data_IF_862429618322
#
_entry.id   IF_862429618322
#
_cell.length_a   1.000
_cell.length_b   1.000
_cell.length_c   1.000
_cell.angle_alpha   90.00
_cell.angle_beta   90.00
_cell.angle_gamma   90.00
#
_symmetry.space_group_name_H-M   'P 1'
#
loop_
_entity.id
_entity.type
_entity.pdbx_description
1 polymer ?
#
# COMPACT_ATOMS: atom_id res chain seq x y z
N UNK A 1 69.47 38.41 58.15
CA UNK A 1 67.85 38.05 57.62
C UNK A 1 66.68 38.64 56.63
N UNK A 2 66.34 37.11 56.28
CA UNK A 2 66.44 37.29 54.61
C UNK A 2 65.12 36.84 54.47
N UNK A 3 64.08 37.65 53.76
CA UNK A 3 62.97 38.05 53.21
C UNK A 3 62.25 37.26 52.36
N UNK A 4 61.27 36.20 52.67
CA UNK A 4 61.22 35.47 51.34
C UNK A 4 59.86 36.09 50.30
N UNK A 5 60.03 36.51 49.21
CA UNK A 5 58.71 37.48 48.22
C UNK A 5 57.83 35.85 47.78
N UNK A 6 56.90 35.64 48.59
CA UNK A 6 55.94 34.84 47.41
C UNK A 6 55.53 35.72 46.21
N UNK A 7 55.74 35.05 45.31
CA UNK A 7 54.91 35.56 44.09
C UNK A 7 53.55 34.89 43.68
N UNK A 8 52.75 35.68 43.43
CA UNK A 8 51.39 35.25 43.45
C UNK A 8 51.53 35.24 42.08
N UNK A 9 50.78 33.66 41.69
CA UNK A 9 50.49 33.35 40.16
C UNK A 9 48.85 33.67 39.75
N UNK A 10 48.24 34.59 39.04
CA UNK A 10 46.69 34.16 38.65
C UNK A 10 46.30 32.93 37.90
N UNK A 11 45.57 32.00 38.69
CA UNK A 11 44.71 31.10 38.14
C UNK A 11 43.69 31.51 37.20
N UNK A 12 44.21 31.31 35.51
CA UNK A 12 43.10 31.71 34.24
C UNK A 12 41.78 30.58 34.25
N UNK A 13 41.05 30.56 34.76
CA UNK A 13 39.79 29.74 34.63
C UNK A 13 39.27 30.02 33.24
N UNK A 14 39.43 29.06 32.37
CA UNK A 14 39.34 28.85 31.18
C UNK A 14 37.57 28.36 31.03
N UNK A 15 36.65 28.94 31.05
CA UNK A 15 35.49 28.59 31.08
C UNK A 15 35.19 27.72 29.41
N UNK A 16 34.87 27.11 29.27
CA UNK A 16 34.37 26.27 27.94
C UNK A 16 32.94 26.25 27.52
N UNK A 17 32.81 26.90 27.04
CA UNK A 17 30.80 27.20 26.55
C UNK A 17 31.23 25.75 25.79
N UNK A 18 30.45 25.02 25.82
CA UNK A 18 30.01 23.77 24.74
C UNK A 18 28.58 24.09 24.30
N UNK A 19 29.01 24.56 23.41
CA UNK A 19 27.25 24.71 22.54
C UNK A 19 26.85 23.79 22.06
N UNK A 20 26.11 23.40 23.11
CA UNK A 20 24.90 22.27 22.61
C UNK A 20 24.23 23.16 21.06
N UNK A 21 24.58 23.17 20.00
CA UNK A 21 23.94 23.10 18.80
C UNK A 21 22.67 21.83 19.05
N UNK A 22 21.80 22.45 18.98
CA UNK A 22 19.73 21.90 19.48
C UNK A 22 19.34 22.31 17.42
N UNK A 23 20.28 21.05 16.67
CA UNK A 23 19.12 20.77 15.57
C UNK A 23 18.03 21.24 15.58
N UNK A 24 17.40 22.77 16.05
CA UNK A 24 15.53 22.62 15.61
C UNK A 24 15.14 21.70 14.45
N UNK A 25 14.28 20.41 14.84
CA UNK A 25 13.95 20.04 13.68
C UNK A 25 13.38 20.83 13.36
N UNK A 26 13.18 21.44 12.48
CA UNK A 26 11.99 22.56 11.64
C UNK A 26 11.16 21.16 11.04
N UNK A 27 9.77 21.40 11.83
CA UNK A 27 8.81 21.08 11.66
C UNK A 27 8.63 21.17 9.84
N UNK A 28 8.52 19.99 9.25
CA UNK A 28 8.49 20.23 8.10
C UNK A 28 7.12 20.80 7.35
N UNK A 29 6.50 22.16 6.55
CA UNK A 29 5.31 22.21 6.74
C UNK A 29 4.65 21.51 5.68
N UNK A 30 3.50 21.20 6.49
CA UNK A 30 2.51 20.32 5.19
C UNK A 30 2.01 21.46 4.05
N UNK A 31 2.03 20.65 3.18
CA UNK A 31 1.39 21.32 2.24
C UNK A 31 -0.01 21.20 1.50
N UNK A 32 -0.18 21.90 1.34
CA UNK A 32 -2.17 22.25 1.75
C UNK A 32 -3.15 22.81 0.05
N UNK A 33 -4.23 22.46 0.23
CA UNK A 33 -4.84 23.39 -0.91
C UNK A 33 -4.19 22.50 -2.27
N UNK A 34 -4.39 23.32 -3.65
CA UNK A 34 -4.22 23.04 -4.87
C UNK A 34 -2.50 22.84 -4.75
N UNK A 35 -1.66 23.13 -4.27
CA UNK A 35 -0.51 22.70 -4.11
C UNK A 35 -0.03 21.31 -3.52
N UNK A 36 -0.65 20.69 -2.74
CA UNK A 36 -1.03 19.47 -2.89
C UNK A 36 -0.82 18.30 -3.15
N UNK A 37 -1.89 18.62 -4.79
CA UNK A 37 -2.57 18.07 -6.20
C UNK A 37 -0.78 18.56 -6.81
N UNK A 38 0.05 17.57 -6.69
CA UNK A 38 1.77 17.94 -7.67
C UNK A 38 1.98 16.61 -7.94
N UNK A 39 2.85 16.75 -9.25
CA UNK A 39 2.99 15.68 -9.82
C UNK A 39 4.91 15.18 -9.28
N UNK A 40 5.05 13.66 -9.80
CA UNK A 40 6.45 12.91 -9.22
C UNK A 40 7.42 14.24 -9.26
N UNK A 41 7.54 15.10 -10.08
CA UNK A 41 8.90 15.68 -9.71
C UNK A 41 8.71 16.80 -8.78
N UNK A 42 7.62 16.58 -7.64
CA UNK A 42 7.88 17.41 -6.30
C UNK A 42 7.48 16.25 -5.57
N UNK A 43 7.70 14.93 -5.92
CA UNK A 43 7.81 14.13 -4.63
C UNK A 43 9.09 14.07 -4.55
N UNK A 44 9.13 13.96 -2.99
CA UNK A 44 10.39 14.03 -2.22
C UNK A 44 9.97 13.21 -0.29
N UNK A 45 10.78 12.35 0.12
CA UNK A 45 10.87 11.58 1.49
C UNK A 45 11.07 12.63 1.98
N UNK A 46 9.74 12.59 2.57
CA UNK A 46 9.49 13.36 4.08
C UNK A 46 8.73 14.40 3.84
N UNK A 47 8.15 14.73 3.00
CA UNK A 47 7.56 16.25 2.22
C UNK A 47 6.24 15.58 2.23
N UNK A 48 5.44 16.45 3.32
CA UNK A 48 4.02 16.21 3.90
C UNK A 48 2.48 16.91 3.23
N UNK A 49 1.47 16.17 3.33
CA UNK A 49 0.91 16.94 1.89
C UNK A 49 -0.65 16.40 3.05
N UNK A 50 -1.60 17.11 2.91
CA UNK A 50 -2.83 17.51 3.05
C UNK A 50 -3.96 17.83 2.16
N UNK A 51 -4.98 16.68 1.54
CA UNK A 51 -6.35 16.92 0.54
C UNK A 51 -7.19 17.19 1.86
N UNK A 52 -7.72 18.13 1.36
CA UNK A 52 -9.64 18.32 1.95
C UNK A 52 -10.55 17.89 1.17
N UNK A 53 -11.64 17.86 1.49
CA UNK A 53 -12.42 17.92 0.38
C UNK A 53 -12.84 19.50 -0.17
N UNK A 54 -12.58 19.97 0.76
CA UNK A 54 -12.47 21.64 0.09
C UNK A 54 -11.91 22.35 -0.97
N UNK A 55 -10.78 21.44 -0.99
CA UNK A 55 -9.24 21.63 -2.25
C UNK A 55 -9.73 20.86 -3.05
N UNK A 56 -10.90 20.16 -3.56
CA UNK A 56 -11.71 19.17 -4.60
C UNK A 56 -12.13 20.32 -5.67
N UNK A 57 -11.34 20.19 -6.74
CA UNK A 57 -11.99 21.05 -8.24
C UNK A 57 -13.30 20.28 -8.68
N UNK A 58 -13.91 21.06 -9.33
CA UNK A 58 -15.31 20.71 -10.29
C UNK A 58 -14.72 19.69 -11.19
N UNK A 59 -15.56 18.75 -11.32
CA UNK A 59 -15.24 17.63 -12.65
C UNK A 59 -14.84 18.26 -13.93
N UNK A 60 -13.89 17.75 -14.44
CA UNK A 60 -13.46 18.22 -15.67
C UNK A 60 -13.15 17.06 -16.55
N UNK A 61 -13.92 15.95 -17.10
CA UNK A 61 -13.92 14.88 -18.09
C UNK A 61 -13.21 15.44 -19.37
N UNK A 62 -13.34 16.93 -19.88
CA UNK A 62 -12.24 16.52 -21.22
C UNK A 62 -11.04 16.80 -21.00
N UNK A 63 -10.17 17.32 -19.29
CA UNK A 63 -8.86 16.72 -18.86
C UNK A 63 -8.56 15.39 -18.65
N UNK A 64 -9.18 14.88 -18.43
CA UNK A 64 -9.08 13.05 -18.47
C UNK A 64 -8.16 12.67 -19.43
N UNK A 65 -7.12 11.89 -19.42
CA UNK A 65 -5.99 11.40 -20.38
C UNK A 65 -5.94 9.72 -20.58
N UNK A 66 -5.64 8.81 -21.35
CA UNK A 66 -4.39 7.71 -20.80
C UNK A 66 -3.46 7.85 -21.19
N UNK A 67 -2.68 8.30 -20.23
CA UNK A 67 -1.19 7.79 -19.95
C UNK A 67 -0.51 6.99 -19.09
N UNK A 68 -1.06 5.73 -19.65
CA UNK A 68 -0.30 4.72 -18.67
C UNK A 68 1.39 4.79 -18.79
N UNK A 69 1.76 4.15 -17.84
CA UNK A 69 3.35 4.32 -17.63
C UNK A 69 4.04 3.15 -18.82
N UNK A 70 4.97 3.94 -19.51
CA UNK A 70 5.52 3.39 -20.44
C UNK A 70 7.10 2.78 -19.03
N UNK A 71 7.26 1.57 -19.53
CA UNK A 71 7.94 0.31 -18.18
C UNK A 71 9.45 0.68 -19.28
N UNK A 72 10.42 1.03 -18.38
CA UNK A 72 11.74 0.63 -18.82
C UNK A 72 12.51 -0.11 -17.72
N UNK A 73 13.71 -1.08 -18.29
CA UNK A 73 14.57 -0.98 -16.83
C UNK A 73 15.32 0.08 -16.48
N UNK A 74 15.28 -0.62 -15.06
CA UNK A 74 15.82 0.15 -14.13
C UNK A 74 17.22 0.80 -14.62
N UNK A 75 17.24 2.34 -14.62
CA UNK A 75 18.57 2.80 -14.87
C UNK A 75 20.00 2.78 -14.18
N UNK A 76 20.70 2.46 -14.61
CA UNK A 76 22.29 2.18 -14.14
C UNK A 76 22.06 3.20 -12.73
N UNK A 77 22.43 2.77 -11.93
CA UNK A 77 23.02 3.78 -10.51
C UNK A 77 21.23 4.05 -9.91
N UNK A 78 20.53 3.98 -10.41
CA UNK A 78 19.35 4.56 -9.71
C UNK A 78 18.66 3.24 -9.15
N UNK A 79 18.16 4.33 -7.77
CA UNK A 79 17.52 3.51 -6.27
C UNK A 79 15.97 4.18 -6.21
N UNK A 80 15.33 4.01 -4.85
CA UNK A 80 14.66 4.09 -4.45
C UNK A 80 15.39 5.12 -3.67
N UNK A 81 14.78 6.11 -3.11
CA UNK A 81 14.88 7.16 -2.00
C UNK A 81 14.29 7.28 -1.26
N UNK A 82 14.88 7.37 0.29
CA UNK A 82 14.20 7.20 1.36
C UNK A 82 14.47 8.75 2.39
N UNK A 83 13.60 8.27 3.38
CA UNK A 83 14.38 9.89 4.20
C UNK A 83 15.56 9.47 4.81
N UNK A 84 16.20 10.78 5.06
CA UNK A 84 17.52 10.85 6.10
C UNK A 84 17.60 9.51 7.40
N UNK A 85 18.73 9.05 7.20
CA UNK A 85 18.58 8.22 7.73
C UNK A 85 18.20 6.21 7.87
N UNK A 86 17.68 6.33 7.05
CA UNK A 86 17.42 5.19 6.29
C UNK A 86 17.93 4.20 5.23
N UNK A 87 18.41 3.77 4.93
CA UNK A 87 19.16 2.51 3.69
C UNK A 87 18.18 1.92 2.90
N UNK A 88 17.90 1.62 1.58
CA UNK A 88 17.34 1.21 0.72
C UNK A 88 18.24 -0.10 0.07
N UNK A 89 18.31 -1.37 0.30
CA UNK A 89 18.62 -2.42 -0.43
C UNK A 89 17.61 -3.21 -1.11
N UNK A 90 18.13 -3.39 -2.65
CA UNK A 90 17.52 -4.63 -3.44
C UNK A 90 17.41 -6.47 -2.54
N UNK A 91 16.65 -6.52 -2.34
CA UNK A 91 16.18 -7.90 -1.02
C UNK A 91 16.45 -8.97 -1.80
N UNK A 92 15.36 -8.88 -2.74
CA UNK A 92 15.18 -9.69 -4.05
C UNK A 92 14.86 -9.33 -5.13
N UNK A 93 15.26 -10.59 -6.17
CA UNK A 93 14.11 -9.64 -7.84
C UNK A 93 15.15 -8.90 -8.24
N UNK A 94 14.79 -7.88 -9.21
CA UNK A 94 15.18 -6.82 -10.01
C UNK A 94 16.63 -7.48 -11.11
N UNK A 95 16.18 -8.89 -11.66
CA UNK A 95 16.96 -9.43 -12.38
C UNK A 95 16.17 -10.29 -13.90
N UNK A 96 15.08 -9.74 -13.85
CA UNK A 96 14.43 -9.69 -14.93
C UNK A 96 14.96 -9.00 -16.04
N UNK A 97 15.19 -9.89 -17.61
CA UNK A 97 16.33 -9.08 -18.97
C UNK A 97 15.09 -8.07 -19.02
N UNK A 98 13.92 -7.77 -19.27
CA UNK A 98 12.55 -7.14 -19.81
C UNK A 98 11.95 -6.27 -18.93
N UNK A 99 11.99 -5.56 -18.73
CA UNK A 99 10.39 -4.74 -17.53
C UNK A 99 9.15 -5.15 -18.57
N UNK A 100 8.49 -5.37 -17.58
CA UNK A 100 6.83 -5.62 -17.82
C UNK A 100 6.02 -4.54 -18.79
N UNK A 101 5.70 -5.13 -20.04
CA UNK A 101 5.27 -3.91 -21.23
C UNK A 101 3.52 -4.44 -20.57
N UNK A 102 3.30 -2.82 -20.95
CA UNK A 102 1.47 -3.19 -21.03
C UNK A 102 1.26 -3.38 -22.69
N UNK A 103 0.37 -4.49 -23.15
CA UNK A 103 0.04 -4.41 -24.40
C UNK A 103 -1.03 -3.44 -24.60
N UNK A 104 -0.64 -2.90 -25.87
CA UNK A 104 -1.72 -2.07 -26.58
C UNK A 104 -3.31 -2.49 -26.61
N UNK A 105 -3.51 -3.85 -26.45
CA UNK A 105 -4.82 -3.89 -26.47
C UNK A 105 -5.29 -4.56 -25.13
N UNK A 106 -4.49 -4.45 -24.19
CA UNK A 106 -5.05 -4.07 -22.80
C UNK A 106 -5.30 -6.18 -22.41
N UNK A 107 -4.26 -6.57 -22.98
CA UNK A 107 -4.15 -8.46 -22.56
C UNK A 107 -2.99 -8.21 -22.09
N UNK A 108 -2.11 -8.31 -20.41
CA UNK A 108 -0.38 -8.48 -20.44
C UNK A 108 -0.34 -9.75 -20.81
N UNK A 109 0.35 -9.47 -22.14
CA UNK A 109 1.08 -10.36 -22.82
C UNK A 109 2.45 -10.91 -22.19
N UNK A 110 2.19 -12.20 -21.48
CA UNK A 110 2.92 -12.36 -20.91
C UNK A 110 4.20 -13.30 -22.08
N UNK A 111 5.31 -12.58 -21.52
CA UNK A 111 6.28 -13.13 -22.28
C UNK A 111 7.34 -13.85 -21.43
N UNK A 112 7.13 -14.93 -21.34
CA UNK A 112 8.56 -16.05 -20.10
C UNK A 112 9.32 -14.90 -20.01
N UNK A 113 9.99 -14.49 -18.88
CA UNK A 113 10.77 -13.96 -18.25
C UNK A 113 11.49 -14.90 -17.48
N UNK A 114 13.13 -14.79 -17.87
CA UNK A 114 13.93 -14.98 -17.02
C UNK A 114 13.64 -14.17 -15.80
N UNK A 115 13.74 -14.85 -14.59
CA UNK A 115 14.07 -13.75 -12.83
C UNK A 115 13.18 -14.30 -12.36
N UNK A 116 13.65 -13.66 -11.06
CA UNK A 116 13.16 -14.72 -9.47
C UNK A 116 11.60 -13.63 -9.31
N UNK A 117 11.03 -12.93 -10.29
CA UNK A 117 9.67 -12.80 -9.72
C UNK A 117 8.97 -12.86 -11.44
N UNK A 118 8.01 -12.89 -11.39
CA UNK A 118 7.14 -12.21 -12.27
C UNK A 118 6.01 -10.89 -12.71
N UNK A 119 5.38 -11.25 -11.26
CA UNK A 119 4.57 -9.79 -10.98
C UNK A 119 4.36 -9.76 -9.60
N UNK A 120 5.38 -9.45 -8.86
CA UNK A 120 5.62 -9.56 -7.44
C UNK A 120 4.20 -8.71 -6.85
N UNK A 121 3.44 -8.74 -5.98
CA UNK A 121 2.22 -8.09 -5.62
C UNK A 121 2.25 -8.17 -3.83
N UNK A 122 1.17 -8.71 -3.29
CA UNK A 122 1.32 -8.47 -2.02
C UNK A 122 2.48 -9.16 -1.22
N UNK A 123 3.14 -8.57 -0.24
CA UNK A 123 4.00 -9.46 0.47
C UNK A 123 2.77 -9.37 2.14
N UNK A 124 3.33 -10.41 2.51
CA UNK A 124 3.01 -10.37 4.18
C UNK A 124 3.78 -11.08 5.22
N UNK A 125 4.51 -10.67 6.22
CA UNK A 125 5.28 -11.35 7.10
C UNK A 125 4.37 -12.62 8.23
N UNK A 126 4.50 -13.56 8.20
CA UNK A 126 4.84 -15.01 8.87
C UNK A 126 5.20 -14.80 10.07
N UNK A 127 4.01 -15.29 11.04
CA UNK A 127 4.93 -15.16 12.65
C UNK A 127 6.51 -15.94 12.88
N UNK A 128 6.87 -16.34 12.08
CA UNK A 128 8.24 -16.49 12.61
C UNK A 128 9.44 -16.05 11.36
N UNK A 129 8.82 -14.32 10.74
CA UNK A 129 9.90 -13.54 10.71
C UNK A 129 9.77 -14.02 8.73
N UNK A 130 9.41 -15.18 8.54
CA UNK A 130 9.22 -15.50 6.73
C UNK A 130 8.52 -14.42 6.15
N UNK A 131 8.83 -13.97 4.72
CA UNK A 131 7.90 -13.29 4.35
C UNK A 131 7.36 -14.14 2.91
N UNK A 132 6.14 -14.02 2.80
CA UNK A 132 5.20 -14.44 1.64
C UNK A 132 4.91 -13.61 0.98
N UNK A 133 5.24 -13.77 -0.65
CA UNK A 133 5.03 -12.74 -1.75
C UNK A 133 4.02 -13.64 -2.62
N UNK A 134 2.87 -12.76 -2.88
CA UNK A 134 1.92 -13.49 -3.93
C UNK A 134 2.23 -13.05 -5.57
N UNK A 135 3.21 -13.45 -6.27
CA UNK A 135 3.29 -13.96 -7.52
C UNK A 135 2.42 -13.89 -8.60
N UNK A 136 1.41 -12.70 -9.00
CA UNK A 136 0.45 -13.13 -9.11
C UNK A 136 0.05 -13.68 -10.50
N UNK A 137 0.96 -13.25 -11.34
CA UNK A 137 1.02 -13.63 -12.76
C UNK A 137 1.36 -14.83 -13.17
N UNK A 138 2.45 -15.11 -11.84
CA UNK A 138 3.02 -16.43 -12.08
C UNK A 138 2.26 -17.63 -11.60
N UNK A 139 1.19 -16.98 -11.39
CA UNK A 139 0.41 -17.84 -10.28
C UNK A 139 0.94 -18.63 -9.09
N UNK A 140 1.71 -18.34 -8.58
CA UNK A 140 2.56 -18.37 -6.86
C UNK A 140 2.24 -17.82 -5.93
N UNK A 141 2.93 -18.53 -4.79
CA UNK A 141 3.14 -18.10 -3.79
C UNK A 141 4.59 -18.13 -3.59
N UNK A 142 5.31 -17.01 -2.87
CA UNK A 142 6.88 -17.40 -2.95
C UNK A 142 7.53 -16.92 -1.34
N UNK A 143 8.06 -17.58 -1.12
CA UNK A 143 8.61 -17.54 0.52
C UNK A 143 10.19 -17.08 0.75
N UNK A 144 10.44 -15.94 1.20
CA UNK A 144 11.72 -15.38 1.33
C UNK A 144 12.23 -15.30 2.82
N UNK A 145 13.50 -15.98 3.00
CA UNK A 145 13.46 -16.12 4.44
C UNK A 145 15.25 -15.85 4.68
N UNK A 146 15.10 -14.61 5.59
CA UNK A 146 16.35 -14.22 6.36
C UNK A 146 17.06 -13.14 5.68
N UNK A 147 17.98 -12.48 5.45
CA UNK A 147 18.67 -11.16 5.38
C UNK A 147 19.87 -11.68 5.93
N UNK A 148 20.85 -11.71 4.76
CA UNK A 148 22.02 -11.98 4.34
C UNK A 148 22.74 -10.39 5.16
N UNK A 149 23.75 -10.40 5.16
CA UNK A 149 25.00 -9.13 5.78
C UNK A 149 24.97 -7.82 5.28
N UNK A 150 24.50 -8.59 3.12
CA UNK A 150 24.43 -7.71 2.47
C UNK A 150 23.40 -6.56 2.17
N UNK A 151 22.05 -7.20 3.23
CA UNK A 151 20.92 -6.96 2.69
C UNK A 151 19.74 -7.51 2.29
N UNK A 152 20.60 -8.46 1.75
CA UNK A 152 19.74 -9.52 0.55
C UNK A 152 18.95 -10.67 0.87
N UNK A 153 17.83 -11.49 0.05
CA UNK A 153 17.47 -12.66 0.96
C UNK A 153 18.07 -13.53 1.38
N UNK A 154 18.77 -14.41 2.21
CA UNK A 154 19.33 -15.57 2.47
C UNK A 154 18.69 -16.53 1.33
N UNK A 155 17.07 -16.73 0.98
CA UNK A 155 16.82 -18.35 0.74
C UNK A 155 15.46 -17.78 0.24
N UNK A 156 14.78 -18.48 -0.98
CA UNK A 156 14.11 -17.69 -1.90
C UNK A 156 13.58 -19.52 -2.13
N UNK A 157 11.98 -19.79 -1.72
CA UNK A 157 11.42 -20.78 -2.04
C UNK A 157 10.05 -20.46 -2.63
N UNK A 158 9.66 -21.54 -3.46
CA UNK A 158 8.03 -21.82 -4.10
C UNK A 158 7.33 -22.42 -3.37
N UNK A 159 6.40 -21.95 -2.81
CA UNK A 159 5.51 -22.50 -1.27
C UNK A 159 4.35 -23.07 -2.19
N UNK A 160 3.73 -22.28 -3.52
CA UNK A 160 2.37 -23.15 -3.99
C UNK A 160 2.87 -22.26 -5.43
N UNK A 161 2.69 -23.60 -6.56
CA UNK A 161 2.07 -22.85 -7.82
C UNK A 161 0.48 -23.27 -8.87
N UNK A 162 0.21 -22.93 -9.75
CA UNK A 162 -1.07 -22.95 -10.56
C UNK A 162 -2.18 -22.20 -9.69
N UNK A 163 -2.02 -21.13 -8.81
CA UNK A 163 -3.09 -20.13 -8.51
C UNK A 163 -3.56 -19.50 -9.65
N UNK A 164 -4.83 -19.19 -9.65
CA UNK A 164 -5.11 -17.66 -10.24
C UNK A 164 -5.00 -16.45 -10.07
N UNK A 165 -4.37 -15.64 -10.55
CA UNK A 165 -3.93 -14.72 -9.74
C UNK A 165 -3.92 -14.69 -8.27
N UNK A 166 -3.23 -14.50 -7.31
CA UNK A 166 -2.98 -14.88 -6.19
C UNK A 166 -2.82 -13.27 -5.76
N UNK A 167 -3.09 -12.76 -4.59
CA UNK A 167 -3.40 -11.51 -4.32
C UNK A 167 -2.78 -11.72 -2.53
N UNK A 168 -4.35 -11.40 -1.97
CA UNK A 168 -4.38 -11.66 -0.87
C UNK A 168 -3.84 -12.98 -0.36
N UNK A 169 -2.65 -12.62 1.40
CA UNK A 169 -2.27 -13.80 1.99
C UNK A 169 -2.95 -13.12 3.77
N UNK A 170 -3.30 -14.34 4.34
CA UNK A 170 -3.51 -14.50 5.59
C UNK A 170 -3.03 -15.55 6.09
N UNK A 171 -2.55 -15.62 7.61
CA UNK A 171 -2.67 -16.26 8.38
C UNK A 171 -3.62 -16.47 9.48
N UNK A 172 -4.04 -18.11 9.72
CA UNK A 172 -5.24 -18.03 10.83
C UNK A 172 -4.64 -19.15 11.38
N UNK A 173 -5.16 -19.15 12.83
CA UNK A 173 -5.70 -18.15 13.30
C UNK A 173 -4.65 -17.32 13.42
N UNK A 174 -4.56 -15.54 13.86
CA UNK A 174 -3.94 -14.32 13.79
C UNK A 174 -3.48 -14.85 15.15
N UNK A 175 -1.53 -14.63 15.49
CA UNK A 175 -0.51 -14.58 16.22
C UNK A 175 0.56 -15.36 15.87
N UNK A 176 1.51 -16.13 16.94
CA UNK A 176 2.30 -17.01 16.97
C UNK A 176 2.43 -18.21 16.54
N UNK A 177 1.10 -18.87 16.47
CA UNK A 177 0.90 -20.03 16.16
C UNK A 177 -0.50 -20.48 14.78
N UNK A 178 -0.25 -20.07 13.75
CA UNK A 178 -1.53 -20.28 12.88
C UNK A 178 -1.76 -21.39 12.42
N UNK A 179 -2.02 -22.31 11.90
CA UNK A 179 -2.22 -23.24 11.54
C UNK A 179 -2.47 -23.26 10.04
N UNK A 180 -3.36 -22.41 9.20
CA UNK A 180 -3.72 -21.90 7.96
C UNK A 180 -3.00 -20.78 7.06
N UNK A 181 -2.88 -21.07 5.79
CA UNK A 181 -2.28 -19.87 5.05
C UNK A 181 -3.75 -19.78 4.35
N UNK A 182 -4.26 -18.26 4.64
CA UNK A 182 -5.27 -18.15 3.04
C UNK A 182 -5.15 -17.27 2.62
N UNK A 183 -5.49 -17.67 0.61
CA UNK A 183 -5.07 -17.05 -0.47
C UNK A 183 -6.56 -16.31 -1.09
N UNK A 184 -6.27 -15.28 -1.56
CA UNK A 184 -7.04 -14.19 -2.16
C UNK A 184 -6.70 -14.58 -3.22
N UNK A 185 -7.49 -15.37 -4.61
CA UNK A 185 -7.27 -15.78 -6.32
C UNK A 185 -8.27 -15.22 -6.58
N UNK A 186 -8.78 -14.64 -7.59
CA UNK A 186 -9.61 -13.87 -8.41
C UNK A 186 -10.81 -14.08 -8.51
N UNK A 187 -11.08 -15.20 -7.94
CA UNK A 187 -12.36 -15.93 -8.04
C UNK A 187 -13.04 -16.46 -6.78
N UNK A 188 -11.42 -16.35 -5.83
CA UNK A 188 -11.76 -17.80 -4.45
C UNK A 188 -11.08 -17.14 -3.58
N UNK A 189 -11.20 -18.06 -2.38
CA UNK A 189 -10.87 -17.42 -1.35
C UNK A 189 -10.60 -19.22 -1.02
N UNK A 190 -9.06 -19.43 -0.96
CA UNK A 190 -8.45 -20.91 -0.66
C UNK A 190 -7.69 -20.75 0.24
N UNK A 191 -7.08 -21.85 1.39
CA UNK A 191 -6.54 -21.97 2.11
C UNK A 191 -5.70 -23.20 2.54
N UNK A 192 -4.31 -23.59 2.82
CA UNK A 192 -3.55 -24.64 2.59
C UNK A 192 -3.32 -24.63 4.78
N UNK A 193 -3.46 -25.75 4.52
CA UNK A 193 -2.58 -26.03 6.06
C UNK A 193 -1.07 -25.54 6.06
N UNK A 194 -1.05 -24.91 7.23
CA UNK A 194 0.66 -24.70 7.68
C UNK A 194 1.13 -24.96 8.71
N UNK A 195 2.72 -24.81 8.74
CA UNK A 195 3.24 -24.96 9.67
C UNK A 195 4.03 -23.93 10.16
N UNK A 196 4.27 -23.06 11.21
CA UNK A 196 5.58 -22.58 10.68
C UNK A 196 7.16 -23.12 10.72
N UNK A 197 7.37 -21.76 9.47
CA UNK A 197 8.71 -22.48 8.61
C UNK A 197 8.65 -23.58 7.46
N UNK A 198 6.93 -23.55 7.09
CA UNK A 198 6.71 -24.40 6.03
C UNK A 198 7.23 -23.66 5.15
N UNK A 199 8.40 -23.91 4.37
CA UNK A 199 8.73 -23.64 2.90
C UNK A 199 8.25 -24.30 1.35
N UNK A 200 7.18 -24.99 1.56
CA UNK A 200 6.31 -25.22 0.83
C UNK A 200 4.98 -26.20 0.95
N UNK A 201 4.05 -25.93 0.27
CA UNK A 201 2.61 -26.53 0.69
C UNK A 201 2.64 -28.21 0.69
N UNK A 202 2.18 -28.39 2.35
CA UNK A 202 2.46 -29.68 2.21
C UNK A 202 1.01 -30.86 1.75
N UNK A 203 0.15 -30.08 1.50
CA UNK A 203 -1.19 -30.76 0.50
C UNK A 203 -1.99 -29.76 -0.13
N UNK A 204 -2.63 -30.25 -0.95
CA UNK A 204 -3.47 -28.84 -2.01
C UNK A 204 -4.67 -28.30 -0.95
N UNK A 205 -4.43 -27.20 -1.56
CA UNK A 205 -5.43 -25.77 -0.67
C UNK A 205 -6.90 -26.71 -0.34
N UNK A 206 -8.16 -26.30 0.62
CA UNK A 206 -8.76 -25.91 0.15
C UNK A 206 -9.87 -24.78 -0.35
N UNK A 207 -10.76 -25.15 -0.98
CA UNK A 207 -11.30 -24.30 -1.21
C UNK A 207 -12.72 -23.59 -0.21
N UNK A 208 -12.47 -22.42 0.06
CA UNK A 208 -13.16 -21.34 1.74
C UNK A 208 -14.62 -21.11 0.97
N UNK A 209 -13.63 -19.73 -0.08
CA UNK A 209 -15.08 -19.31 -0.76
C UNK A 209 -15.16 -19.69 -2.23
N UNK A 210 -16.33 -20.37 -2.50
CA UNK A 210 -15.74 -20.67 -4.39
C UNK A 210 -16.10 -19.97 -5.75
N UNK A 211 -16.95 -18.26 -4.92
CA UNK A 211 -17.67 -17.79 -6.21
C UNK A 211 -17.67 -16.47 -5.58
N UNK A 212 -16.59 -15.77 -5.39
CA UNK A 212 -16.37 -14.23 -5.39
C UNK A 212 -16.66 -13.72 -6.84
N UNK A 213 -17.60 -12.69 -7.04
CA UNK A 213 -17.64 -11.76 -8.51
C UNK A 213 -16.32 -11.47 -9.04
N UNK A 214 -15.94 -12.44 -10.76
CA UNK A 214 -15.01 -12.33 -11.00
C UNK A 214 -14.88 -12.20 -12.18
N UNK A 215 -14.02 -12.51 -13.31
CA UNK A 215 -13.76 -12.06 -14.64
C UNK A 215 -14.80 -11.81 -15.49
N UNK A 216 -15.43 -12.84 -15.20
CA UNK A 216 -16.87 -12.64 -15.93
C UNK A 216 -17.77 -11.23 -15.83
N UNK A 217 -17.68 -10.38 -14.48
CA UNK A 217 -18.21 -9.41 -14.10
C UNK A 217 -17.67 -8.18 -14.74
N UNK A 218 -16.25 -8.52 -15.25
CA UNK A 218 -15.04 -7.20 -15.39
C UNK A 218 -15.59 -7.02 -16.77
N UNK A 219 -15.77 -5.41 -16.31
CA UNK A 219 -15.93 -4.59 -17.64
C UNK A 219 -15.02 -3.47 -18.12
N UNK A 220 -14.03 -3.02 -19.15
CA UNK A 220 -13.03 -1.93 -19.49
C UNK A 220 -11.73 -1.83 -18.55
N UNK A 221 -11.63 -3.37 -17.80
CA UNK A 221 -10.55 -3.18 -16.68
C UNK A 221 -10.58 -3.00 -15.08
N UNK A 222 -11.95 -3.32 -15.18
CA UNK A 222 -12.05 -4.11 -13.77
C UNK A 222 -11.44 -4.93 -12.72
N UNK A 223 -11.86 -4.82 -11.60
CA UNK A 223 -10.56 -5.22 -10.41
C UNK A 223 -10.68 -6.81 -10.13
N UNK A 224 -9.72 -7.09 -10.12
CA UNK A 224 -9.85 -8.81 -10.14
C UNK A 224 -8.69 -9.09 -8.62
N UNK A 225 -8.02 -8.14 -7.72
CA UNK A 225 -7.21 -8.25 -6.83
C UNK A 225 -8.51 -8.81 -5.53
N UNK A 226 -8.46 -9.39 -4.76
CA UNK A 226 -9.04 -10.23 -3.51
C UNK A 226 -7.68 -10.09 -2.30
N UNK A 227 -8.21 -9.27 -1.65
CA UNK A 227 -7.09 -8.80 -0.24
C UNK A 227 -8.01 -9.94 1.00
N UNK A 228 -7.80 -10.23 1.33
CA UNK A 228 -8.06 -11.05 2.77
C UNK A 228 -7.57 -10.80 4.73
N UNK A 229 -8.51 -10.35 5.08
CA UNK A 229 -7.74 -10.52 6.57
C UNK A 229 -8.89 -11.00 7.85
N UNK A 230 -8.05 -11.31 8.75
CA UNK A 230 -9.18 -11.65 10.18
C UNK A 230 -9.17 -10.42 11.00
N UNK A 231 -10.47 -10.47 11.59
CA UNK A 231 -10.42 -9.60 12.71
C UNK A 231 -9.98 -10.10 14.00
N UNK A 232 -9.54 -8.99 14.90
CA UNK A 232 -8.63 -9.47 16.07
C UNK A 232 -8.94 -10.65 16.94
N UNK A 233 -10.43 -10.77 17.02
CA UNK A 233 -11.03 -12.33 17.79
C UNK A 233 -11.00 -13.28 17.12
N UNK A 234 -10.63 -13.58 15.31
CA UNK A 234 -10.70 -14.44 14.38
C UNK A 234 -11.67 -14.82 13.90
N UNK A 235 -12.95 -14.13 14.42
CA UNK A 235 -14.53 -14.96 14.00
C UNK A 235 -14.73 -14.09 12.44
N UNK A 236 -14.43 -12.85 12.24
CA UNK A 236 -14.29 -12.23 11.12
C UNK A 236 -13.41 -12.69 10.10
N UNK A 237 -13.80 -12.69 8.53
CA UNK A 237 -12.99 -12.95 7.92
C UNK A 237 -13.19 -12.23 6.71
N UNK A 238 -12.71 -10.87 6.26
CA UNK A 238 -13.14 -9.90 5.61
C UNK A 238 -12.33 -9.73 4.37
N UNK A 239 -13.06 -9.61 3.41
CA UNK A 239 -12.52 -9.91 1.73
C UNK A 239 -12.73 -8.53 0.71
N UNK A 240 -11.83 -7.97 0.14
CA UNK A 240 -12.32 -6.92 -0.24
C UNK A 240 -12.72 -7.52 -1.89
N UNK A 241 -13.31 -6.66 -2.51
CA UNK A 241 -13.97 -6.79 -3.87
C UNK A 241 -14.17 -6.04 -4.58
N UNK A 242 -13.34 -5.13 -5.31
CA UNK A 242 -13.52 -4.27 -6.23
C UNK A 242 -14.44 -4.39 -7.21
N UNK A 243 -14.92 -2.86 -7.58
CA UNK A 243 -15.86 -2.62 -8.56
C UNK A 243 -15.34 -3.53 -10.55
N UNK A 244 -16.82 -3.94 -10.60
CA UNK A 244 -16.23 -4.66 -12.15
C UNK A 244 -16.05 -3.50 -13.28
N UNK A 245 -16.48 -2.24 -13.03
CA UNK A 245 -15.91 -0.96 -13.65
C UNK A 245 -15.86 -0.19 -13.37
N UNK A 246 -15.48 1.69 -14.22
CA UNK A 246 -15.09 2.58 -13.83
C UNK A 246 -16.43 3.23 -12.68
N UNK A 247 -17.47 2.88 -13.06
CA UNK A 247 -18.51 3.91 -12.43
C UNK A 247 -19.66 3.28 -12.81
N UNK A 248 -20.04 2.05 -12.90
CA UNK A 248 -21.51 1.71 -13.60
C UNK A 248 -22.40 1.16 -12.20
N UNK A 249 -23.87 2.17 -12.48
CA UNK A 249 -24.56 1.62 -11.52
C UNK A 249 -24.59 0.11 -11.35
N UNK A 250 -24.94 -0.04 -9.79
CA UNK A 250 -25.51 -1.26 -9.74
C UNK A 250 -27.05 -1.50 -10.11
N UNK A 251 -27.62 -0.72 -9.50
CA UNK A 251 -29.15 -1.05 -10.12
C UNK A 251 -29.34 -1.38 -11.43
N UNK A 252 -28.78 -0.80 -12.17
CA UNK A 252 -28.84 -1.10 -13.58
C UNK A 252 -28.00 -1.94 -14.32
N UNK A 253 -27.22 -2.47 -13.55
CA UNK A 253 -25.44 -3.48 -14.02
C UNK A 253 -25.18 -4.17 -13.12
N UNK A 254 -26.19 -5.63 -12.82
CA UNK A 254 -26.17 -6.75 -11.98
C UNK A 254 -25.03 -7.42 -11.71
N UNK A 255 -23.65 -6.84 -12.81
CA UNK A 255 -22.64 -7.48 -12.58
C UNK A 255 -21.92 -6.90 -11.66
N UNK A 256 -21.98 -5.50 -11.24
CA UNK A 256 -21.90 -4.81 -10.09
C UNK A 256 -22.31 -5.84 -8.34
N UNK A 257 -22.95 -6.61 -8.86
CA UNK A 257 -23.16 -7.42 -7.37
C UNK A 257 -22.30 -7.32 -6.39
N UNK A 258 -22.04 -7.63 -5.07
CA UNK A 258 -20.90 -7.78 -4.36
C UNK A 258 -20.02 -7.34 -4.68
N UNK A 259 -20.08 -6.12 -5.51
CA UNK A 259 -18.86 -5.39 -5.81
C UNK A 259 -18.70 -4.10 -5.49
N UNK A 260 -17.37 -3.23 -5.56
CA UNK A 260 -17.01 -2.23 -4.64
C UNK A 260 -17.26 -2.15 -3.12
N UNK A 261 -17.28 -3.45 -2.35
CA UNK A 261 -17.55 -3.76 -1.46
C UNK A 261 -16.32 -4.08 -0.84
N UNK A 262 -16.37 -4.62 0.85
CA UNK A 262 -16.07 -5.45 1.71
C UNK A 262 -16.74 -6.26 2.30
N UNK A 263 -16.68 -7.69 2.10
CA UNK A 263 -17.73 -8.75 2.00
C UNK A 263 -17.19 -9.44 4.11
N UNK A 264 -18.04 -10.02 4.45
CA UNK A 264 -17.67 -10.65 5.62
C UNK A 264 -18.31 -12.23 5.37
N UNK A 265 -17.43 -12.78 6.13
CA UNK A 265 -17.26 -14.45 5.84
C UNK A 265 -16.80 -15.23 7.35
N UNK A 266 -17.24 -16.27 7.50
CA UNK A 266 -16.51 -17.06 8.43
C UNK A 266 -15.40 -17.39 8.23
N UNK A 267 -14.47 -17.46 9.19
CA UNK A 267 -13.36 -18.65 8.94
C UNK A 267 -13.53 -19.61 7.58
N UNK A 268 -14.67 -20.08 8.02
CA UNK A 268 -15.00 -21.42 7.23
C UNK A 268 -15.74 -20.96 6.01
N UNK A 269 -15.82 -19.41 5.34
CA UNK A 269 -16.54 -18.82 4.17
C UNK A 269 -17.80 -19.28 4.19
N UNK A 270 -18.46 -19.49 5.33
CA UNK A 270 -19.98 -18.90 5.22
C UNK A 270 -20.43 -17.44 5.08
N UNK A 271 -20.74 -17.31 4.37
CA UNK A 271 -21.03 -15.31 3.54
C UNK A 271 -21.99 -14.89 5.23
N UNK A 272 -21.65 -13.78 5.35
CA UNK A 272 -22.40 -13.01 6.91
C UNK A 272 -22.98 -12.11 6.49
N UNK A 273 -22.34 -10.91 5.87
CA UNK A 273 -22.95 -9.68 5.71
C UNK A 273 -22.25 -8.74 4.31
N UNK A 274 -22.41 -8.03 3.66
CA UNK A 274 -21.80 -6.43 3.08
C UNK A 274 -21.49 -5.82 4.12
N UNK A 275 -20.12 -5.80 4.59
CA UNK A 275 -19.53 -5.27 6.08
C UNK A 275 -19.27 -3.78 5.93
N UNK A 276 -18.56 -3.34 4.54
CA UNK A 276 -18.91 -1.96 4.13
C UNK A 276 -19.16 -1.75 2.76
N UNK A 277 -19.80 -0.92 1.77
CA UNK A 277 -19.92 -0.89 0.62
C UNK A 277 -19.69 0.59 0.07
N UNK A 278 -19.84 0.90 -1.70
CA UNK A 278 -19.44 1.82 -2.23
C UNK A 278 -17.38 2.35 -1.97
N UNK A 279 -16.83 1.55 -1.59
CA UNK A 279 -15.39 1.68 -1.80
C UNK A 279 -15.21 0.75 -2.73
N UNK A 280 -15.02 2.01 -4.20
CA UNK A 280 -14.81 1.42 -5.85
C UNK A 280 -13.74 0.37 -5.43
N UNK A 281 -12.53 0.75 -4.89
CA UNK A 281 -11.87 -0.98 -4.98
C UNK A 281 -10.84 -0.31 -3.66
N UNK A 282 -11.19 -1.28 -2.71
CA UNK A 282 -10.25 -1.26 -1.93
C UNK A 282 -9.36 -2.56 -2.29
N UNK A 283 -8.36 -1.92 -2.30
CA UNK A 283 -6.97 -3.07 -2.97
C UNK A 283 -6.33 -3.89 -1.59
N UNK A 284 -5.75 -2.88 -0.75
CA UNK A 284 -5.01 -3.80 0.19
C UNK A 284 -5.81 -2.97 1.47
N UNK A 285 -5.76 -4.40 2.11
CA UNK A 285 -6.41 -4.77 3.99
C UNK A 285 -5.65 -4.50 5.13
N UNK A 286 -5.88 -3.70 6.20
CA UNK A 286 -5.09 -4.22 7.12
C UNK A 286 -5.70 -3.97 8.59
N UNK A 287 -5.16 -4.40 9.20
CA UNK A 287 -6.00 -4.09 10.71
C UNK A 287 -4.60 -3.06 11.74
N UNK A 288 -6.01 -2.41 12.05
CA UNK A 288 -4.96 -1.65 12.79
C UNK A 288 -4.50 -2.15 14.48
N UNK A 289 -3.60 -2.54 15.09
CA UNK A 289 -3.21 -3.15 15.82
C UNK A 289 -3.26 -2.50 16.98
N UNK A 290 -3.62 -1.32 17.33
CA UNK A 290 -4.34 -0.28 18.59
C UNK A 290 -6.24 -0.16 18.89
N UNK A 291 -6.26 -0.26 17.65
CA UNK A 291 -7.68 0.11 17.22
C UNK A 291 -8.53 -1.42 17.51
N UNK A 292 -7.84 -2.41 16.13
CA UNK A 292 -8.53 -3.56 15.92
C UNK A 292 -9.19 -3.04 14.36
N UNK A 293 -9.39 -1.70 14.09
CA UNK A 293 -10.20 -1.78 13.18
C UNK A 293 -9.79 -2.03 11.54
N UNK A 294 -10.44 -2.55 11.08
CA UNK A 294 -10.10 -2.71 9.59
C UNK A 294 -9.82 -1.46 8.81
N UNK A 295 -8.29 -1.24 7.60
CA UNK A 295 -8.42 0.20 7.47
C UNK A 295 -7.83 -0.55 5.60
N UNK A 296 -8.47 0.24 4.63
CA UNK A 296 -8.37 0.06 3.28
C UNK A 296 -7.67 0.92 2.77
N UNK A 297 -7.02 1.17 1.63
CA UNK A 297 -5.95 1.51 0.49
C UNK A 297 -6.86 1.50 -0.21
N UNK A 298 -7.54 2.64 -1.02
CA UNK A 298 -8.68 2.36 -2.09
C UNK A 298 -8.24 3.17 -3.21
N UNK A 299 -8.61 2.65 -4.48
CA UNK A 299 -8.56 4.02 -5.83
C UNK A 299 -9.94 3.94 -6.45
N UNK A 300 -10.14 5.27 -6.41
CA UNK A 300 -11.20 5.97 -6.76
C UNK A 300 -11.56 5.88 -8.35
N UNK A 301 -12.83 6.49 -8.65
CA UNK A 301 -12.95 6.46 -10.22
C UNK A 301 -11.62 7.39 -10.87
N UNK A 302 -12.16 7.09 -12.39
CA UNK A 302 -11.51 7.81 -13.36
C UNK A 302 -12.45 8.89 -14.05
N UNK A 303 -12.11 9.45 -15.44
CA UNK A 303 -12.40 10.26 -16.08
C UNK A 303 -13.13 11.51 -15.85
N UNK A 304 -12.91 11.63 -14.36
CA UNK A 304 -13.25 13.39 -14.17
C UNK A 304 -12.07 14.23 -14.25
N UNK A 305 -10.82 14.13 -14.67
CA UNK A 305 -10.21 15.36 -14.85
C UNK A 305 -8.87 14.77 -14.03
N UNK A 306 -7.44 15.39 -14.13
CA UNK A 306 -6.52 15.11 -13.83
C UNK A 306 -6.16 15.12 -12.38
N UNK A 307 -7.22 16.09 -11.23
CA UNK A 307 -7.26 16.04 -10.01
C UNK A 307 -8.65 15.67 -9.12
N UNK A 308 -9.24 14.68 -10.16
CA UNK A 308 -10.61 14.32 -8.99
C UNK A 308 -10.70 13.10 -9.91
N UNK A 309 -11.18 11.79 -9.33
CA UNK A 309 -11.17 11.87 -7.28
C UNK A 309 -10.30 11.26 -6.91
N UNK A 310 -10.06 11.58 -5.78
CA UNK A 310 -8.96 11.51 -5.04
C UNK A 310 -8.50 10.13 -4.40
N UNK A 311 -7.62 9.53 -4.59
CA UNK A 311 -7.56 7.83 -3.87
C UNK A 311 -7.20 8.20 -2.49
N UNK A 312 -7.59 7.24 -1.60
CA UNK A 312 -7.79 7.66 -0.25
C UNK A 312 -7.00 5.99 0.54
N UNK A 313 -6.72 6.52 1.76
CA UNK A 313 -6.32 5.18 2.86
C UNK A 313 -7.82 5.72 4.30
N UNK A 314 -8.50 4.76 4.41
CA UNK A 314 -9.37 5.17 5.45
C UNK A 314 -9.19 3.72 6.60
N UNK A 315 -10.14 4.12 7.40
CA UNK A 315 -10.28 3.54 8.83
C UNK A 315 -12.03 2.54 8.02
N UNK A 316 -12.03 1.36 7.96
CA UNK A 316 -13.54 0.52 7.44
C UNK A 316 -14.42 0.49 8.59
N UNK A 317 -15.53 1.14 8.25
CA UNK A 317 -16.64 1.02 9.38
C UNK A 317 -17.73 -0.06 8.79
N UNK A 318 -18.17 -1.17 10.13
CA UNK A 318 -19.35 -1.99 9.66
C UNK A 318 -20.35 -1.40 8.97
N UNK A 319 -21.56 -1.61 8.16
CA UNK A 319 -22.37 -1.11 7.42
C UNK A 319 -22.19 0.32 6.78
N UNK A 320 -21.19 0.55 6.82
CA UNK A 320 -20.45 2.07 6.31
C UNK A 320 -20.75 2.18 4.65
N UNK A 321 -21.12 3.67 4.19
CA UNK A 321 -21.33 3.73 2.71
C UNK A 321 -19.90 4.51 2.13
N UNK A 322 -19.42 4.54 1.26
CA UNK A 322 -18.11 5.10 1.00
C UNK A 322 -18.74 6.12 -0.58
N UNK A 323 -19.76 5.96 -0.97
CA UNK A 323 -20.05 6.85 -2.11
C UNK A 323 -20.53 5.96 -3.56
N UNK A 324 -19.16 5.31 -4.12
CA UNK A 324 -19.07 4.80 -5.18
C UNK A 324 -20.57 3.89 -5.78
N UNK A 325 -21.19 3.78 -6.72
CA UNK A 325 -20.95 5.14 -7.65
C UNK A 325 -21.35 6.48 -7.73
N UNK A 326 -22.63 6.90 -6.92
CA UNK A 326 -23.75 7.93 -6.95
C UNK A 326 -22.96 8.89 -6.43
N UNK A 327 -21.66 8.76 -5.21
CA UNK A 327 -21.14 9.79 -4.59
C UNK A 327 -19.85 9.22 -4.29
N UNK A 328 -18.98 10.77 -4.29
CA UNK A 328 -17.48 10.67 -3.73
C UNK A 328 -17.17 11.50 -2.85
N UNK A 329 -16.35 11.11 -1.82
CA UNK A 329 -15.77 12.39 -0.93
C UNK A 329 -16.69 13.34 -0.11
N UNK A 330 -17.48 12.20 0.64
CA UNK A 330 -18.44 13.21 1.64
C UNK A 330 -19.67 13.97 1.11
N UNK A 331 -20.20 13.33 -0.36
CA UNK A 331 -21.42 13.46 -0.84
C UNK A 331 -21.39 14.59 -1.48
N UNK A 332 -20.19 14.72 -3.02
CA UNK A 332 -20.20 15.23 -4.28
C UNK A 332 -21.39 13.89 -4.83
N UNK A 333 -21.65 14.48 -6.01
CA UNK A 333 -22.42 13.70 -6.54
C UNK A 333 -21.95 13.62 -8.07
N UNK A 334 -21.64 12.25 -8.35
CA UNK A 334 -21.45 11.67 -9.79
C UNK A 334 -22.03 12.42 -10.92
N UNK A 335 -21.58 13.17 -11.73
CA UNK A 335 -22.24 13.89 -12.43
C UNK A 335 -23.24 13.10 -13.60
N UNK A 336 -22.46 11.77 -14.10
CA UNK A 336 -23.19 10.87 -14.99
C UNK A 336 -24.20 10.50 -14.03
N UNK A 337 -24.50 10.41 -12.33
CA UNK A 337 -26.17 10.06 -11.76
C UNK A 337 -26.41 10.85 -11.14
N UNK A 338 -26.76 12.10 -11.55
CA UNK A 338 -27.04 12.72 -11.26
C UNK A 338 -28.95 12.98 -10.65
N UNK A 339 -28.65 13.43 -9.05
CA UNK A 339 -30.76 12.77 -9.12
C UNK A 339 -30.84 11.51 -8.75
N UNK A 340 -29.97 10.61 -8.75
CA UNK A 340 -30.15 9.66 -8.46
C UNK A 340 -29.58 9.46 -7.09
N UNK A 341 -30.26 8.41 -5.77
CA UNK A 341 -30.20 8.01 -4.65
C UNK A 341 -29.63 9.32 -3.48
N UNK A 342 -30.51 10.23 -3.41
CA UNK A 342 -30.49 11.23 -2.59
C UNK A 342 -30.60 11.15 -1.52
N UNK A 343 -31.03 10.44 -0.80
CA UNK A 343 -31.22 9.55 0.58
C UNK A 343 -30.38 9.05 0.72
N UNK A 344 -29.16 8.92 0.34
CA UNK A 344 -27.67 7.96 0.30
C UNK A 344 -26.54 9.49 0.66
N UNK A 345 -26.71 10.30 0.21
CA UNK A 345 -25.97 11.96 0.20
C UNK A 345 -25.58 12.07 1.58
N UNK A 346 -26.23 11.99 2.65
CA UNK A 346 -26.12 11.82 4.04
C UNK A 346 -25.55 10.82 5.13
N UNK A 347 -25.31 9.95 4.03
CA UNK A 347 -24.86 8.90 4.83
C UNK A 347 -23.24 8.12 4.09
N UNK A 348 -22.78 9.44 3.54
CA UNK A 348 -21.55 9.03 2.67
C UNK A 348 -20.65 9.25 3.86
N UNK A 349 -19.79 8.61 3.67
CA UNK A 349 -18.60 8.58 4.84
C UNK A 349 -17.37 9.16 3.63
N UNK A 350 -17.09 10.21 4.50
CA UNK A 350 -15.63 11.08 3.76
C UNK A 350 -14.65 10.30 4.17
N UNK A 351 -13.53 9.83 3.93
CA UNK A 351 -12.39 8.68 4.06
C UNK A 351 -11.40 9.51 5.22
N UNK A 352 -10.89 9.03 6.12
CA UNK A 352 -9.76 9.57 6.95
C UNK A 352 -8.32 10.11 5.84
N UNK A 353 -8.16 9.69 5.12
CA UNK A 353 -6.70 10.81 4.34
C UNK A 353 -7.07 10.25 2.89
N UNK A 354 -7.10 11.23 2.24
CA UNK A 354 -7.25 11.98 0.81
C UNK A 354 -5.99 11.48 0.49
N UNK A 355 -5.92 10.79 -0.65
CA UNK A 355 -4.18 11.27 -1.70
C UNK A 355 -4.50 11.71 -2.80
N UNK A 356 -3.29 11.99 -3.59
CA UNK A 356 -3.20 12.29 -4.93
C UNK A 356 -4.73 11.82 -5.81
N UNK A 357 -5.39 12.18 -6.71
CA UNK A 357 -5.97 11.50 -7.87
C UNK A 357 -5.13 10.80 -8.53
N UNK A 358 -5.98 9.24 -8.62
CA UNK A 358 -5.48 8.46 -10.01
C UNK A 358 -3.58 8.07 -9.53
N UNK A 359 -3.12 7.88 -8.16
CA UNK A 359 -2.09 7.50 -7.56
C UNK A 359 -2.24 5.84 -7.52
N UNK A 360 -3.33 5.28 -7.43
CA UNK A 360 -3.61 3.37 -7.45
C UNK A 360 -2.84 2.98 -6.57
N UNK A 361 -3.55 3.68 -4.67
CA UNK A 361 -3.30 3.21 -3.67
C UNK A 361 -3.37 1.74 -3.56
N UNK A 362 -2.99 0.73 -3.27
CA UNK A 362 -2.37 -1.04 -3.14
C UNK A 362 -2.45 -1.54 -2.05
N UNK A 363 -1.11 -2.30 -1.99
CA UNK A 363 -1.15 -2.82 -0.43
C UNK A 363 -0.77 -2.08 0.24
N UNK A 364 -1.47 -2.28 2.05
CA UNK A 364 -1.11 -1.24 2.87
C UNK A 364 -1.06 -2.15 4.42
N UNK A 365 0.11 -1.34 5.36
CA UNK A 365 0.42 -2.80 6.68
C UNK A 365 0.70 -1.08 7.58
N UNK A 366 0.67 -1.51 8.81
CA UNK A 366 0.90 -0.49 9.93
C UNK A 366 2.15 -0.94 10.48
N UNK A 367 3.15 0.08 10.62
CA UNK A 367 4.41 0.11 11.55
C UNK A 367 4.03 -0.59 13.07
N UNK A 368 4.61 -1.68 13.62
CA UNK A 368 4.56 -2.27 14.93
C UNK A 368 4.87 -0.60 16.01
N UNK A 369 4.45 -0.93 17.34
CA UNK A 369 4.44 -0.26 18.22
C UNK A 369 5.82 -0.60 19.57
N UNK A 370 6.60 -0.17 19.86
CA UNK A 370 7.01 -0.35 20.92
C UNK A 370 8.26 -1.81 20.28
N UNK A 371 8.54 -2.22 19.36
CA UNK A 371 9.47 -3.29 18.80
C UNK A 371 10.17 -2.73 17.26
N UNK A 372 10.05 -1.72 17.34
CA UNK A 372 10.79 -1.31 16.06
C UNK A 372 12.24 -0.88 15.75
N UNK A 373 12.58 -0.65 14.86
CA UNK A 373 14.05 -0.30 14.68
C UNK A 373 13.63 1.18 13.80
N UNK A 374 12.69 1.23 13.49
CA UNK A 374 12.34 2.94 13.40
C UNK A 374 12.21 3.70 14.24
N UNK A 375 12.40 5.51 14.43
CA UNK A 375 12.60 6.48 14.62
C UNK A 375 10.73 5.91 15.45
N UNK A 376 10.63 6.60 17.16
CA UNK A 376 9.34 6.13 17.54
C UNK A 376 8.20 7.13 17.03
N UNK A 377 8.48 8.65 15.96
CA UNK A 377 7.79 9.02 14.98
C UNK A 377 6.95 7.64 14.52
N UNK A 378 7.38 6.96 13.66
CA UNK A 378 6.56 6.24 12.90
C UNK A 378 5.99 5.08 13.84
N UNK A 379 5.99 4.51 15.08
CA UNK A 379 4.95 4.04 15.59
C UNK A 379 3.70 3.85 15.71
N UNK A 380 2.99 2.89 15.04
CA UNK A 380 1.77 2.99 14.92
C UNK A 380 1.20 3.35 13.69
N UNK A 381 2.21 4.22 12.69
CA UNK A 381 2.20 4.96 11.44
C UNK A 381 1.24 3.78 10.23
N UNK A 382 0.45 4.13 9.55
CA UNK A 382 0.13 3.45 8.25
C UNK A 382 1.46 3.49 7.13
N UNK A 383 1.39 2.61 6.48
CA UNK A 383 2.52 2.88 4.98
C UNK A 383 1.24 1.92 3.95
N UNK A 384 1.27 2.93 2.55
CA UNK A 384 0.59 2.23 1.74
C UNK A 384 1.56 2.96 0.30
N UNK A 385 1.34 1.65 -0.55
CA UNK A 385 2.26 1.70 -2.30
C UNK A 385 0.89 2.22 -2.97
N UNK A 386 1.78 3.02 -3.44
CA UNK A 386 0.94 4.30 -4.86
C UNK A 386 1.94 3.54 -6.30
N UNK A 387 0.74 2.89 -6.48
CA UNK A 387 1.01 2.22 -8.02
C UNK A 387 1.38 3.21 -9.16
N UNK A 388 1.07 4.04 -8.83
CA UNK A 388 1.03 5.30 -10.20
C UNK A 388 -0.20 5.27 -11.04
N UNK A 389 -0.52 6.87 -10.81
CA UNK A 389 -1.06 7.39 -12.37
C UNK A 389 -1.44 6.64 -13.27
N UNK A 390 -2.17 6.11 -14.42
CA UNK A 390 -2.57 6.44 -15.62
C UNK A 390 -3.42 7.35 -16.07
N UNK A 391 -4.47 7.71 -15.69
CA UNK A 391 -5.63 8.71 -15.94
C UNK A 391 -5.00 10.41 -15.21
N UNK A 392 -4.18 10.63 -15.56
CA UNK A 392 -3.56 12.03 -15.33
C UNK A 392 -2.56 12.53 -16.30
N UNK A 393 -2.74 13.76 -16.95
CA UNK A 393 -1.54 14.44 -17.88
C UNK A 393 -0.17 14.67 -17.36
N UNK A 394 -0.05 14.76 -16.19
CA UNK A 394 1.30 14.48 -15.56
C UNK A 394 1.29 13.61 -14.20
N UNK A 395 2.42 12.61 -14.16
CA UNK A 395 2.27 11.60 -13.45
C UNK A 395 2.19 12.08 -12.36
N UNK A 396 1.80 10.91 -11.22
CA UNK A 396 1.97 10.79 -9.88
C UNK A 396 1.92 9.87 -9.32
N UNK A 397 1.94 9.61 -7.94
CA UNK A 397 2.42 7.94 -7.62
C UNK A 397 3.57 7.46 -8.00
N UNK A 398 3.85 6.19 -8.09
CA UNK A 398 4.85 5.45 -7.86
C UNK A 398 5.68 5.71 -7.00
N UNK A 399 5.32 5.13 -5.49
CA UNK A 399 5.73 5.61 -4.31
C UNK A 399 5.52 5.18 -3.14
N UNK A 400 6.31 4.93 -1.91
CA UNK A 400 5.60 4.30 -0.60
C UNK A 400 5.15 5.89 0.30
N UNK A 401 3.70 5.61 0.69
CA UNK A 401 3.09 6.94 1.56
C UNK A 401 3.44 6.19 2.75
N UNK A 402 3.52 7.17 4.23
CA UNK A 402 3.14 7.16 4.98
C UNK A 402 2.32 7.77 5.37
N UNK A 403 1.62 7.42 6.91
CA UNK A 403 0.45 7.96 7.02
C UNK A 403 0.19 7.99 8.32
N UNK A 404 -0.02 9.31 9.04
CA UNK A 404 0.66 9.45 10.29
C UNK A 404 -0.66 8.86 11.20
N UNK A 405 -0.72 8.76 12.06
CA UNK A 405 -1.55 7.62 13.04
C UNK A 405 -1.30 8.73 14.25
N UNK A 406 -2.19 9.23 15.15
CA UNK A 406 -2.05 9.41 16.32
C UNK A 406 -3.55 9.08 17.41
N UNK A 407 -3.04 8.54 18.35
CA UNK A 407 -4.20 8.02 19.25
C UNK A 407 -5.35 6.69 18.55
N UNK A 408 -4.62 6.39 17.19
CA UNK A 408 -5.41 4.96 17.01
C UNK A 408 -5.89 5.85 15.75
N UNK A 409 -6.20 7.35 15.44
CA UNK A 409 -6.65 8.03 14.43
C UNK A 409 -5.58 8.58 13.33
N UNK A 410 -6.05 8.52 12.17
CA UNK A 410 -5.32 9.58 10.94
C UNK A 410 -5.31 11.03 11.17
N UNK A 411 -4.42 11.55 11.21
CA UNK A 411 -4.31 13.15 11.10
C UNK A 411 -4.96 13.80 9.86
N UNK A 412 -4.90 13.15 8.95
CA UNK A 412 -5.64 13.21 7.48
C UNK A 412 -3.53 13.82 6.91
N UNK A 413 -3.20 13.68 7.18
CA UNK A 413 -1.88 13.75 6.48
C UNK A 413 -1.74 12.13 5.69
N UNK A 414 -0.57 12.43 4.85
CA UNK A 414 0.42 11.58 4.33
C UNK A 414 1.82 12.33 3.75
N UNK A 415 2.90 11.65 3.94
CA UNK A 415 4.15 11.66 3.94
C UNK A 415 4.42 10.82 2.73
N UNK A 416 5.71 11.77 1.40
CA UNK A 416 6.01 10.78 0.50
C UNK A 416 7.44 9.85 1.49
N UNK A 417 7.22 8.39 1.37
CA UNK A 417 8.38 7.75 2.22
C UNK A 417 9.44 7.48 0.74
N UNK A 418 9.15 6.24 0.04
CA UNK A 418 9.78 5.86 -0.42
C UNK A 418 9.70 6.30 -1.95
N UNK A 419 10.31 7.03 -3.09
CA UNK A 419 10.47 7.69 -3.77
C UNK A 419 10.99 7.24 -4.68
N UNK A 420 11.27 8.09 -6.32
CA UNK A 420 12.41 8.06 -7.16
C UNK A 420 11.97 6.77 -8.19
N UNK A 421 10.86 6.13 -8.40
CA UNK A 421 10.68 5.26 -9.45
C UNK A 421 10.45 6.17 -11.08
N UNK A 422 10.56 7.08 -11.06
CA UNK A 422 10.00 7.74 -11.85
C UNK A 422 11.43 8.44 -12.37
N UNK A 423 11.58 8.21 -13.70
CA UNK A 423 13.18 9.18 -14.14
C UNK A 423 12.96 10.77 -14.43
N UNK A 424 13.54 11.50 -14.78
CA UNK A 424 13.60 12.61 -15.35
C UNK A 424 12.77 12.91 -16.15
N UNK A 425 13.14 12.18 -17.52
CA UNK A 425 11.74 12.30 -18.56
C UNK A 425 10.25 11.96 -18.52
N UNK A 426 10.35 10.96 -17.07
CA UNK A 426 8.19 11.09 -16.67
C UNK A 426 8.51 9.29 -16.87
N UNK A 427 9.73 8.57 -17.38
CA UNK A 427 9.26 7.23 -17.58
C UNK A 427 9.41 6.24 -16.37
N UNK A 428 8.60 5.07 -16.33
CA UNK A 428 8.37 4.72 -14.96
C UNK A 428 9.69 3.38 -14.99
N UNK A 429 10.17 2.68 -14.48
CA UNK A 429 11.26 1.85 -14.00
C UNK A 429 10.78 0.56 -12.42
N UNK A 430 9.76 1.40 -11.99
CA UNK A 430 9.79 0.51 -10.67
C UNK A 430 7.65 1.17 -10.61
N UNK A 431 7.09 0.01 -9.68
CA UNK A 431 5.77 0.31 -9.68
C UNK A 431 5.76 -0.63 -7.99
N UNK A 432 5.61 0.27 -6.74
CA UNK A 432 5.73 -0.46 -5.55
C UNK A 432 3.90 -0.62 -5.58
N UNK A 433 3.88 -2.31 -4.67
CA UNK A 433 2.37 -3.07 -5.17
C UNK A 433 1.93 -3.14 -3.29
N UNK A 434 2.94 -3.87 -2.61
CA UNK A 434 2.75 -4.64 -1.23
C UNK A 434 4.05 -3.87 -0.53
N UNK A 435 3.29 -3.82 0.64
CA UNK A 435 4.20 -3.42 1.90
C UNK A 435 4.23 -4.31 3.29
N UNK A 436 4.84 -4.32 3.65
CA UNK A 436 5.00 -5.57 4.71
C UNK A 436 6.48 -4.92 5.73
N UNK A 437 5.99 -4.91 7.22
CA UNK A 437 7.22 -4.76 8.47
C UNK A 437 8.05 -6.13 8.82
N UNK A 438 8.95 -6.34 8.33
CA UNK A 438 9.97 -7.70 9.02
C UNK A 438 9.95 -7.87 10.14
N UNK A 439 10.54 -8.98 10.83
CA UNK A 439 10.89 -9.56 12.14
C UNK A 439 12.31 -8.44 12.73
N UNK A 440 12.68 -8.11 11.59
CA UNK A 440 14.28 -7.07 11.74
C UNK A 440 13.31 -5.66 11.96
N UNK A 441 12.25 -5.35 11.49
CA UNK A 441 11.94 -3.73 12.01
C UNK A 441 12.14 -3.14 10.65
N UNK A 442 12.76 -3.89 9.19
CA UNK A 442 12.68 -3.33 8.28
C UNK A 442 11.31 -3.07 7.33
N UNK A 443 10.89 -1.94 6.73
CA UNK A 443 9.74 -2.31 5.64
C UNK A 443 10.15 -3.09 4.06
N UNK A 444 9.35 -3.59 4.50
CA UNK A 444 9.85 -4.64 2.59
C UNK A 444 8.29 -4.21 1.67
N UNK A 445 9.47 -3.82 0.36
CA UNK A 445 7.93 -3.45 -0.69
C UNK A 445 7.91 -3.94 -1.68
N UNK A 446 7.10 -4.95 -2.25
CA UNK A 446 7.32 -5.13 -3.47
C UNK A 446 7.07 -3.95 -4.64
N UNK A 447 7.69 -4.68 -6.13
CA UNK A 447 7.78 -3.71 -7.16
C UNK A 447 7.62 -4.59 -7.93
N UNK A 448 5.98 -4.01 -8.82
CA UNK A 448 5.97 -5.02 -10.15
C UNK A 448 6.45 -4.55 -11.39
N UNK A 449 7.10 -3.24 -11.10
CA UNK A 449 7.42 -2.51 -12.36
C UNK A 449 8.94 -3.04 -12.81
N UNK A 450 9.43 -2.99 -11.70
CA UNK A 450 11.02 -3.79 -11.78
C UNK A 450 11.04 -5.20 -11.17
N UNK A 451 10.17 -5.53 -11.13
CA UNK A 451 10.25 -7.14 -10.56
C UNK A 451 10.84 -7.64 -9.22
N UNK A 452 10.53 -6.76 -8.34
CA UNK A 452 11.54 -6.48 -6.98
C UNK A 452 10.94 -6.63 -5.36
N UNK A 453 11.71 -6.71 -4.25
CA UNK A 453 11.48 -6.65 -3.09
C UNK A 453 12.47 -5.94 -2.90
N UNK A 454 12.13 -4.51 -2.43
CA UNK A 454 12.71 -3.34 -1.91
C UNK A 454 13.17 -3.75 0.19
N UNK A 455 14.12 -3.60 0.32
CA UNK A 455 14.51 -3.45 1.70
C UNK A 455 14.78 -2.33 2.43
N UNK A 456 13.68 -1.36 3.28
CA UNK A 456 14.18 0.02 3.85
C UNK A 456 14.72 -0.44 5.39
N UNK A 457 15.57 0.45 5.85
CA UNK A 457 15.79 0.21 7.46
C UNK A 457 16.64 1.38 7.78
N UNK A 458 16.49 1.43 8.85
CA UNK A 458 16.62 2.68 9.74
C UNK A 458 17.92 2.30 10.23
N UNK A 459 19.09 2.91 9.71
CA UNK A 459 20.64 2.79 10.50
C UNK A 459 21.27 4.34 10.97
N UNK A 460 20.52 5.02 10.97
CA UNK A 460 21.09 6.28 12.20
C UNK A 460 20.65 5.71 13.41
N UNK A 461 21.99 5.70 13.97
CA UNK A 461 21.77 5.40 15.47
C UNK A 461 22.58 6.31 16.38
#
# INVERSE_FOLDING_TARGET
MTGLHLAKFPVLTLLAFTTFLHSALQAQKTITGQAALADYTQQKPGVRRKITVADLPEPKPSESVDNGPSLVQRPEGAWPIAPAGFTVQLYAGGDAATPMQRSENKKETHAPTSGTFVMPRIIHTAPNGDLFVADSQAGSIMVLRGVTNAGKVATISTYVTGLDHPFGIAFYPAGANPHWIYVGNATTIIRFAYKSGDLKAAKAPETIVPDLPGYAQLRGGGHWTRDVVFSPNGKEMLVSVGSGSNADDPDTHPNEFHRADVLEYTPKGKFVEVYAYGIRNCVGEAINSVTGQLWCSTNERDALGNNLVPDYVTSVKEGGFYGWPWFYMGGHQDPRLMGTHPELKSKVITPDVLVQPHMASLGMTFYPINKSTFPSEYDGDGFAAEHGSWNRAKRGGYEVIRIPIRNGKATGEYEDFLTGFVTADGQVWGRPVGVAVGHDGALYVTDDGSRSVWRISYTDK
#
